data_IF_458769840088
#
_entry.id   IF_458769840088
#
_cell.length_a   1.000
_cell.length_b   1.000
_cell.length_c   1.000
_cell.angle_alpha   90.00
_cell.angle_beta   90.00
_cell.angle_gamma   90.00
#
_symmetry.space_group_name_H-M   'P 1'
#
loop_
_entity.id
_entity.type
_entity.pdbx_description
1 polymer ?
#
# COMPACT_ATOMS: atom_id res chain seq x y z
N UNK A 1 -22.47 3.05 27.12
CA UNK A 1 -21.75 3.64 25.81
C UNK A 1 -21.41 5.02 25.78
N UNK A 2 -22.47 6.45 25.75
CA UNK A 2 -22.16 7.61 25.71
C UNK A 2 -20.55 8.17 25.90
N UNK A 3 -20.28 7.69 27.83
CA UNK A 3 -19.33 7.99 27.88
C UNK A 3 -18.42 7.68 27.17
N UNK A 4 -18.42 6.40 27.02
CA UNK A 4 -16.75 5.49 26.17
C UNK A 4 -16.54 6.65 24.61
N UNK A 5 -17.31 6.52 23.87
CA UNK A 5 -17.23 7.48 22.57
C UNK A 5 -16.79 8.77 22.97
N UNK A 6 -17.51 9.70 23.76
CA UNK A 6 -16.51 10.64 24.52
C UNK A 6 -15.01 10.85 24.80
N UNK A 7 -14.84 9.50 25.34
CA UNK A 7 -13.61 9.48 26.23
C UNK A 7 -12.60 9.35 25.17
N UNK A 8 -13.27 8.37 24.07
CA UNK A 8 -12.09 7.99 22.55
C UNK A 8 -11.87 8.92 22.04
N UNK A 9 -12.92 9.72 21.68
CA UNK A 9 -12.82 11.06 20.86
C UNK A 9 -12.01 11.96 21.69
N UNK A 10 -12.21 12.50 22.84
CA UNK A 10 -11.15 13.26 23.65
C UNK A 10 -9.79 13.24 23.66
N UNK A 11 -9.32 11.34 23.84
CA UNK A 11 -8.33 11.03 23.83
C UNK A 11 -7.14 11.06 22.29
N UNK A 12 -7.98 10.87 21.19
CA UNK A 12 -7.68 10.97 19.74
C UNK A 12 -7.46 13.06 19.53
N UNK A 13 -8.07 13.44 20.23
CA UNK A 13 -8.33 14.96 20.25
C UNK A 13 -6.76 15.23 20.44
N UNK A 14 -6.74 14.96 21.76
CA UNK A 14 -5.19 15.07 22.19
C UNK A 14 -3.88 15.06 21.33
N UNK A 15 -3.87 13.46 21.11
CA UNK A 15 -3.14 12.87 19.92
C UNK A 15 -3.00 14.27 18.73
N UNK A 16 -4.07 14.09 18.52
CA UNK A 16 -4.34 15.41 17.10
C UNK A 16 -3.24 16.67 17.57
N UNK A 17 -3.53 17.00 18.71
CA UNK A 17 -2.45 18.63 19.19
C UNK A 17 -1.29 18.11 19.74
N UNK A 18 -1.21 16.93 20.26
CA UNK A 18 0.39 16.89 20.66
C UNK A 18 1.15 16.15 19.36
N UNK A 19 0.66 15.67 18.15
CA UNK A 19 1.48 15.38 17.06
C UNK A 19 1.17 16.10 15.91
N UNK A 20 0.36 17.40 16.33
CA UNK A 20 0.51 18.48 15.29
C UNK A 20 -0.38 17.96 13.58
N UNK A 21 -1.15 17.10 13.87
CA UNK A 21 -1.82 16.49 12.77
C UNK A 21 -3.27 16.89 12.42
N UNK A 22 -4.30 17.11 12.15
CA UNK A 22 -5.50 17.02 11.63
C UNK A 22 -6.26 16.21 12.46
N UNK A 23 -7.41 16.21 13.35
CA UNK A 23 -8.27 15.90 14.30
C UNK A 23 -8.94 14.68 13.13
N UNK A 24 -9.44 15.18 11.97
CA UNK A 24 -9.96 14.00 11.17
C UNK A 24 -9.32 13.45 10.20
N UNK A 25 -7.88 13.51 10.37
CA UNK A 25 -6.59 12.22 10.14
C UNK A 25 -6.96 11.64 10.91
N UNK A 26 -6.27 11.62 12.05
CA UNK A 26 -5.95 10.89 13.40
C UNK A 26 -7.26 9.79 13.38
N UNK A 27 -9.06 10.32 13.27
CA UNK A 27 -9.73 10.18 13.39
C UNK A 27 -10.09 8.92 12.45
N UNK A 28 -9.70 9.39 10.74
CA UNK A 28 -9.62 8.41 10.10
C UNK A 28 -8.89 7.36 10.15
N UNK A 29 -7.65 7.21 10.85
CA UNK A 29 -6.62 6.35 10.98
C UNK A 29 -7.31 5.34 12.09
N UNK A 30 -8.05 5.73 13.10
CA UNK A 30 -8.69 5.22 14.16
C UNK A 30 -9.95 4.47 13.40
N UNK A 31 -10.39 4.89 12.30
CA UNK A 31 -11.61 4.23 11.72
C UNK A 31 -10.98 3.20 11.16
N UNK A 32 -9.77 3.56 10.22
CA UNK A 32 -9.23 2.04 9.58
C UNK A 32 -8.42 1.16 10.61
N UNK A 33 -7.17 1.40 11.76
CA UNK A 33 -7.60 0.43 12.76
C UNK A 33 -8.73 -0.41 13.19
N UNK A 34 -9.80 0.03 13.50
CA UNK A 34 -10.83 -0.48 14.37
C UNK A 34 -11.79 -1.39 13.37
N UNK A 35 -11.81 -1.18 12.18
CA UNK A 35 -12.17 -2.07 11.09
C UNK A 35 -11.19 -2.93 10.69
N UNK A 36 -9.80 -3.02 10.40
CA UNK A 36 -8.68 -3.70 10.58
C UNK A 36 -9.07 -4.91 11.51
N UNK A 37 -9.52 -4.33 12.75
CA UNK A 37 -9.26 -5.23 13.93
C UNK A 37 -10.84 -6.29 13.73
N UNK A 38 -11.85 -5.84 13.86
CA UNK A 38 -13.41 -6.42 13.33
C UNK A 38 -12.98 -7.17 12.19
N UNK A 39 -12.00 -7.04 10.79
CA UNK A 39 -11.94 -7.98 9.49
C UNK A 39 -11.19 -8.76 10.31
N UNK A 40 -9.85 -8.98 11.23
CA UNK A 40 -9.16 -9.89 11.66
C UNK A 40 -9.78 -10.59 12.62
N UNK A 41 -10.89 -10.40 13.27
CA UNK A 41 -11.95 -11.40 14.40
C UNK A 41 -13.01 -11.95 13.11
N UNK A 42 -12.91 -11.85 11.55
CA UNK A 42 -13.97 -12.38 11.15
C UNK A 42 -13.33 -13.28 10.00
N UNK A 43 -14.61 -14.37 9.97
CA UNK A 43 -13.89 -15.55 9.15
C UNK A 43 -13.66 -15.50 7.57
N UNK A 44 -13.27 -14.30 7.36
CA UNK A 44 -13.19 -13.66 6.30
C UNK A 44 -11.31 -13.63 5.94
N UNK A 45 -10.55 -13.68 7.66
CA UNK A 45 -9.58 -12.69 7.98
C UNK A 45 -8.40 -13.56 7.16
N UNK A 46 -8.60 -15.00 6.79
CA UNK A 46 -7.62 -15.70 5.64
C UNK A 46 -7.85 -15.64 4.14
N UNK A 47 -9.03 -14.91 3.62
CA UNK A 47 -8.83 -14.81 2.22
C UNK A 47 -8.74 -13.74 1.83
N UNK A 48 -8.08 -12.44 2.55
CA UNK A 48 -7.63 -11.30 2.18
C UNK A 48 -6.42 -10.96 3.05
N UNK A 49 -5.42 -10.07 2.22
CA UNK A 49 -4.46 -9.94 2.62
C UNK A 49 -4.41 -8.83 2.18
N UNK A 50 -3.82 -7.35 3.50
CA UNK A 50 -3.88 -6.25 3.31
C UNK A 50 -2.55 -5.55 2.50
N UNK A 51 -2.73 -5.06 1.35
CA UNK A 51 -1.48 -4.48 0.89
C UNK A 51 -1.58 -2.91 0.88
N UNK A 52 -0.76 -1.83 -0.47
CA UNK A 52 -1.06 -0.83 -0.37
C UNK A 52 -0.40 0.06 0.71
N UNK A 53 -0.63 1.05 0.35
CA UNK A 53 0.81 2.05 1.40
C UNK A 53 -0.12 2.46 3.17
N UNK A 54 -0.92 0.98 3.33
CA UNK A 54 -0.87 0.96 4.65
C UNK A 54 0.00 0.07 5.19
N UNK A 55 0.51 -1.15 4.41
CA UNK A 55 1.58 -1.48 4.79
C UNK A 55 2.74 -0.88 5.46
N UNK A 56 3.10 0.16 5.09
CA UNK A 56 3.98 1.57 5.72
C UNK A 56 3.62 1.63 7.15
N UNK A 57 2.97 2.25 7.72
CA UNK A 57 2.16 2.29 8.93
C UNK A 57 2.70 0.69 9.58
N UNK A 58 2.46 -0.34 9.23
CA UNK A 58 2.47 -1.73 9.64
C UNK A 58 4.59 -1.88 10.26
N UNK A 59 5.26 -1.40 9.03
CA UNK A 59 6.55 -1.35 8.67
C UNK A 59 6.96 -0.10 9.56
N UNK A 60 6.62 0.34 10.23
CA UNK A 60 6.85 1.81 10.96
C UNK A 60 7.42 2.71 9.88
N UNK A 61 7.52 2.87 8.61
CA UNK A 61 8.06 3.70 7.41
C UNK A 61 7.77 5.11 8.11
N UNK A 62 9.12 5.46 8.14
CA UNK A 62 9.09 7.34 8.78
C UNK A 62 8.87 7.97 7.27
N UNK A 63 8.55 8.82 6.92
CA UNK A 63 7.98 10.24 6.02
C UNK A 63 7.05 9.49 4.61
N UNK A 64 6.12 8.12 5.40
CA UNK A 64 5.69 7.48 4.58
C UNK A 64 4.20 8.56 4.31
N UNK A 65 3.84 9.14 3.44
CA UNK A 65 2.74 9.60 2.40
C UNK A 65 1.38 9.29 3.36
N UNK A 66 0.48 10.31 3.93
CA UNK A 66 -1.20 9.72 4.48
C UNK A 66 -1.51 8.87 3.29
N UNK A 67 -2.44 8.10 3.56
CA UNK A 67 -3.10 7.25 2.95
C UNK A 67 -4.37 7.03 3.74
N UNK A 68 -5.71 6.91 3.21
CA UNK A 68 -6.74 6.77 3.98
C UNK A 68 -7.95 5.51 3.47
N UNK A 69 -7.61 4.94 2.28
CA UNK A 69 -8.16 3.68 1.69
C UNK A 69 -7.70 2.38 1.93
N UNK A 70 -8.30 1.69 2.20
CA UNK A 70 -8.09 -0.23 2.85
C UNK A 70 -7.63 -0.27 1.60
N UNK A 71 -6.12 -1.37 0.91
CA UNK A 71 -5.80 -1.86 -0.25
C UNK A 71 -6.61 -3.32 0.27
N UNK A 72 -6.86 -4.63 -0.14
CA UNK A 72 -6.73 -5.81 0.05
C UNK A 72 -6.36 -6.19 -1.47
N UNK A 73 -5.87 -7.07 -1.40
CA UNK A 73 -5.84 -8.28 -2.16
C UNK A 73 -6.77 -9.69 -2.00
N UNK A 74 -7.40 -9.97 -2.83
CA UNK A 74 -8.84 -11.23 -2.14
C UNK A 74 -8.62 -12.53 -3.06
N UNK A 75 -8.41 -13.55 -1.83
CA UNK A 75 -8.63 -14.84 -2.99
C UNK A 75 -9.89 -15.66 -2.40
N UNK A 76 -11.30 -14.86 -3.20
CA UNK A 76 -12.24 -14.50 -2.95
C UNK A 76 -13.23 -14.11 -4.09
N UNK A 77 -14.58 -14.81 -4.32
CA UNK A 77 -15.47 -14.09 -5.35
C UNK A 77 -15.52 -12.88 -5.56
N UNK A 78 -14.99 -12.35 -6.53
CA UNK A 78 -14.67 -10.95 -7.41
C UNK A 78 -16.18 -10.26 -7.43
N UNK A 79 -17.17 -11.32 -7.41
CA UNK A 79 -19.04 -9.92 -7.61
C UNK A 79 -19.00 -9.21 -6.49
N UNK A 80 -19.31 -7.78 -7.14
CA UNK A 80 -19.70 -6.62 -6.15
C UNK A 80 -20.50 -6.94 -4.85
N UNK A 81 -21.53 -7.48 -5.15
CA UNK A 81 -22.83 -8.21 -4.40
C UNK A 81 -22.44 -9.17 -3.40
N UNK A 82 -21.23 -10.05 -3.78
CA UNK A 82 -20.47 -10.99 -2.73
C UNK A 82 -19.51 -10.20 -1.49
N UNK A 83 -18.51 -9.40 -1.90
CA UNK A 83 -17.86 -8.12 -1.37
C UNK A 83 -18.60 -7.73 -0.51
N UNK A 84 -19.75 -6.67 -1.16
CA UNK A 84 -20.71 -5.77 -0.21
C UNK A 84 -21.06 -6.66 0.91
N UNK A 85 -21.75 -7.79 0.63
CA UNK A 85 -22.04 -8.63 1.84
C UNK A 85 -21.00 -9.27 2.45
N UNK A 86 -19.80 -9.75 2.53
CA UNK A 86 -18.89 -9.33 3.21
C UNK A 86 -18.44 -7.95 4.55
N UNK A 87 -18.56 -7.21 3.25
CA UNK A 87 -17.90 -6.00 4.32
C UNK A 87 -19.32 -5.96 5.52
N UNK A 88 -20.59 -5.51 5.25
CA UNK A 88 -21.43 -5.67 5.46
C UNK A 88 -21.51 -6.94 7.09
N UNK A 89 -21.00 -7.75 6.88
CA UNK A 89 -20.82 -8.97 7.73
C UNK A 89 -19.59 -8.27 8.98
N UNK A 90 -18.57 -7.79 8.18
CA UNK A 90 -17.74 -7.15 9.01
C UNK A 90 -17.91 -6.24 10.14
N UNK A 91 -18.78 -5.04 9.17
CA UNK A 91 -19.11 -4.20 10.11
C UNK A 91 -19.95 -4.71 11.25
N UNK A 92 -20.53 -5.91 10.93
CA UNK A 92 -21.19 -6.42 12.62
C UNK A 92 -21.02 -7.46 13.35
N UNK A 93 -19.26 -7.31 12.92
CA UNK A 93 -18.64 -8.57 13.86
C UNK A 93 -18.53 -8.02 15.40
N UNK A 94 -18.99 -8.51 16.21
CA UNK A 94 -18.60 -8.44 17.47
C UNK A 94 -17.27 -8.30 18.23
N UNK A 95 -17.02 -7.21 18.58
CA UNK A 95 -15.57 -6.94 19.46
C UNK A 95 -16.11 -5.80 20.85
N UNK A 96 -14.64 -6.21 21.44
CA UNK A 96 -14.87 -5.36 22.66
C UNK A 96 -14.68 -4.17 22.24
N UNK A 97 -15.91 -3.54 22.79
CA UNK A 97 -16.56 -1.58 23.05
C UNK A 97 -15.41 -0.80 22.80
N UNK A 98 -14.87 -0.12 21.47
CA UNK A 98 -14.12 0.76 21.14
C UNK A 98 -14.51 1.88 20.80
N UNK A 99 -16.19 2.19 20.83
CA UNK A 99 -16.35 3.37 20.68
C UNK A 99 -16.97 3.90 18.89
N UNK A 100 -16.47 2.97 18.58
CA UNK A 100 -16.85 3.11 17.28
C UNK A 100 -17.83 1.82 16.56
N UNK A 101 -19.10 2.19 15.76
CA UNK A 101 -19.92 1.55 14.94
C UNK A 101 -19.87 1.30 13.51
N UNK A 102 -19.64 0.72 12.49
CA UNK A 102 -19.87 0.77 11.09
C UNK A 102 -21.23 0.19 10.86
N UNK A 103 -21.79 1.48 10.01
CA UNK A 103 -23.12 1.53 9.43
C UNK A 103 -23.11 0.41 8.11
N UNK A 104 -23.86 -0.73 8.69
CA UNK A 104 -23.80 -1.77 7.43
C UNK A 104 -24.74 -1.06 6.40
N UNK A 105 -25.50 -0.49 6.56
CA UNK A 105 -26.46 -0.22 5.75
C UNK A 105 -26.45 0.68 4.27
N UNK A 106 -25.18 1.85 5.17
CA UNK A 106 -24.39 2.56 3.85
C UNK A 106 -23.36 1.74 3.34
N UNK A 107 -23.06 0.78 2.89
CA UNK A 107 -22.43 -0.33 1.99
C UNK A 107 -22.75 -0.57 0.86
N UNK A 108 -21.76 0.52 0.27
CA UNK A 108 -21.92 0.23 -1.29
C UNK A 108 -20.65 -0.44 -2.43
N UNK A 109 -20.85 -0.98 -3.14
CA UNK A 109 -20.19 -1.11 -3.60
C UNK A 109 -20.18 -0.52 -5.26
N UNK A 110 -18.80 -1.18 -5.86
CA UNK A 110 -18.74 -0.54 -7.67
C UNK A 110 -17.15 -1.35 -7.99
N UNK A 111 -17.70 -1.66 -9.19
CA UNK A 111 -16.56 -2.09 -10.06
C UNK A 111 -15.40 -0.95 -9.69
N UNK A 112 -13.92 -0.96 -9.97
CA UNK A 112 -12.70 -0.57 -10.19
C UNK A 112 -12.98 -0.78 -11.77
N UNK A 113 -12.73 -0.18 -12.52
CA UNK A 113 -12.28 -0.12 -13.98
C UNK A 113 -10.65 0.60 -13.92
N UNK A 114 -10.20 -0.28 -13.13
CA UNK A 114 -8.36 -0.07 -13.44
C UNK A 114 -8.26 -0.17 -14.85
N UNK A 115 -7.42 0.68 -15.59
CA UNK A 115 -7.37 0.94 -17.03
C UNK A 115 -6.26 0.02 -17.38
N UNK A 116 -6.19 -1.86 -16.80
CA UNK A 116 -5.47 -3.09 -16.90
C UNK A 116 -6.90 -3.82 -16.57
N UNK A 117 -6.87 -5.17 -17.20
CA UNK A 117 -7.82 -5.97 -16.73
C UNK A 117 -8.22 -6.86 -16.18
N UNK A 118 -7.78 -5.79 -14.88
CA UNK A 118 -8.12 -6.63 -13.42
C UNK A 118 -9.43 -5.68 -12.75
N UNK A 119 -10.92 -6.54 -12.74
CA UNK A 119 -11.87 -6.02 -12.18
C UNK A 119 -11.08 -6.14 -10.57
N UNK A 120 -11.30 -4.76 -10.16
CA UNK A 120 -11.28 -4.59 -8.69
C UNK A 120 -13.19 -4.32 -8.50
N UNK A 121 -13.14 -4.38 -7.14
CA UNK A 121 -14.13 -3.71 -6.16
C UNK A 121 -13.74 -2.93 -5.31
N UNK A 122 -14.45 -1.67 -5.63
CA UNK A 122 -14.37 -0.67 -4.30
C UNK A 122 -15.50 -0.36 -3.23
N UNK A 123 -15.53 -0.81 -2.39
CA UNK A 123 -16.66 -0.27 -0.95
C UNK A 123 -16.54 0.38 -0.59
N UNK A 124 -17.66 1.84 -0.52
CA UNK A 124 -17.62 2.70 0.73
C UNK A 124 -18.66 2.61 1.71
N UNK A 125 -18.18 2.91 2.99
CA UNK A 125 -19.34 3.04 3.76
C UNK A 125 -18.88 4.08 5.11
N UNK A 126 -20.27 3.98 6.13
CA UNK A 126 -19.94 5.06 7.13
C UNK A 126 -19.28 4.71 8.62
N UNK A 127 -18.45 4.65 9.02
CA UNK A 127 -17.96 4.71 10.32
C UNK A 127 -18.74 5.82 11.68
N UNK A 128 -18.69 5.55 12.36
CA UNK A 128 -19.67 6.49 13.30
C UNK A 128 -19.09 6.55 14.70
N UNK A 129 -18.07 7.53 15.31
CA UNK A 129 -17.63 7.65 16.78
C UNK A 129 -18.57 8.89 17.41
N UNK A 130 -19.94 8.59 18.31
CA UNK A 130 -20.66 9.31 18.59
C UNK A 130 -21.62 10.30 17.36
N UNK A 131 -21.31 11.75 17.21
CA UNK A 131 -21.76 12.28 16.39
C UNK A 131 -20.88 12.08 14.94
N UNK A 132 -19.66 12.05 14.75
CA UNK A 132 -18.62 12.01 14.20
C UNK A 132 -19.07 10.96 13.02
N UNK A 133 -18.99 11.20 11.68
CA UNK A 133 -18.99 10.55 10.34
C UNK A 133 -17.47 10.36 9.66
N UNK A 134 -17.19 9.29 9.22
CA UNK A 134 -15.74 8.42 9.24
C UNK A 134 -16.35 7.72 8.05
N UNK A 135 -15.80 8.73 6.60
CA UNK A 135 -16.02 8.09 5.42
C UNK A 135 -15.09 6.83 5.03
N UNK A 136 -15.59 5.52 5.03
CA UNK A 136 -14.58 4.46 4.83
C UNK A 136 -14.35 4.00 3.36
N UNK A 137 -13.06 3.35 2.64
CA UNK A 137 -13.34 2.97 1.28
C UNK A 137 -12.18 2.02 1.54
N UNK A 138 -12.81 0.83 0.94
CA UNK A 138 -11.74 -0.32 0.88
C UNK A 138 -12.32 -0.68 -0.83
N UNK A 139 -10.71 -0.88 -1.59
CA UNK A 139 -10.70 -1.27 -2.64
C UNK A 139 -9.96 -2.62 -2.55
N UNK A 140 -10.51 -3.70 -2.95
CA UNK A 140 -10.42 -5.12 -3.45
C UNK A 140 -9.59 -5.47 -4.66
N UNK A 141 -8.85 -6.24 -4.79
CA UNK A 141 -7.95 -6.35 -5.90
C UNK A 141 -7.99 -8.12 -6.02
N UNK A 142 -8.11 -8.95 -7.64
CA UNK A 142 -7.93 -10.00 -7.26
C UNK A 142 -6.65 -11.02 -7.92
N UNK A 143 -6.49 -11.99 -7.93
CA UNK A 143 -5.59 -12.65 -9.02
C UNK A 143 -4.16 -11.90 -8.45
N UNK A 144 -3.72 -10.90 -8.18
CA UNK A 144 -2.23 -11.01 -7.97
C UNK A 144 -1.61 -12.16 -7.02
N UNK A 145 -0.16 -12.54 -7.31
CA UNK A 145 0.55 -12.94 -6.81
C UNK A 145 1.13 -12.48 -5.44
N UNK A 146 1.35 -12.68 -4.16
CA UNK A 146 2.26 -12.33 -3.52
C UNK A 146 3.55 -13.03 -2.89
N UNK A 147 4.70 -12.78 -3.28
CA UNK A 147 5.99 -13.27 -2.73
C UNK A 147 7.07 -12.59 -1.92
N UNK A 148 7.66 -12.97 -1.06
CA UNK A 148 7.18 -13.74 -0.58
C UNK A 148 5.98 -13.99 0.08
N UNK A 149 5.58 -15.34 0.27
CA UNK A 149 4.48 -15.82 1.31
C UNK A 149 4.07 -14.26 1.72
N UNK A 150 2.50 -14.08 1.98
CA UNK A 150 1.81 -13.21 3.16
C UNK A 150 2.47 -13.73 4.01
N UNK A 151 2.76 -12.58 5.55
CA UNK A 151 2.85 -13.00 6.70
C UNK A 151 1.96 -12.56 7.34
N UNK A 152 1.36 -13.03 8.49
CA UNK A 152 1.04 -12.55 9.72
C UNK A 152 1.82 -11.69 10.26
N UNK A 153 0.43 -10.40 9.94
CA UNK A 153 0.83 -8.87 10.92
C UNK A 153 0.21 -8.31 12.35
N UNK A 154 0.69 -7.85 12.86
CA UNK A 154 -0.14 -6.92 13.79
C UNK A 154 0.18 -5.45 13.52
N UNK A 155 -1.38 -4.74 13.07
CA UNK A 155 -1.20 -3.43 12.47
C UNK A 155 -1.36 -2.62 13.95
N UNK A 156 -0.40 -1.56 14.00
CA UNK A 156 -0.65 -0.59 14.87
C UNK A 156 -1.49 -0.07 15.08
N UNK A 157 -2.09 0.38 16.64
CA UNK A 157 -2.83 1.07 16.91
C UNK A 157 -2.83 2.51 17.65
N UNK A 158 -3.52 3.55 17.56
CA UNK A 158 -2.95 4.86 17.88
C UNK A 158 -3.58 4.81 19.77
N UNK A 159 -4.78 4.12 19.86
CA UNK A 159 -5.17 3.82 21.42
C UNK A 159 -4.76 2.56 22.37
N UNK A 160 -5.03 2.34 23.35
CA UNK A 160 -4.97 0.82 24.24
C UNK A 160 -6.15 0.06 24.00
N UNK A 161 -6.34 -0.40 22.51
CA UNK A 161 -7.13 -1.40 21.72
C UNK A 161 -6.31 -2.18 21.56
N UNK A 162 -7.41 -3.81 21.10
CA UNK A 162 -6.21 -5.03 20.81
C UNK A 162 -5.90 -4.48 19.23
N UNK A 163 -4.88 -4.83 19.14
CA UNK A 163 -3.97 -4.53 17.14
C UNK A 163 -4.93 -5.73 16.99
N UNK A 164 -5.29 -5.54 15.31
CA UNK A 164 -5.64 -5.66 14.04
C UNK A 164 -4.31 -6.66 13.87
N UNK A 165 -4.97 -8.34 13.83
CA UNK A 165 -4.15 -9.79 13.34
C UNK A 165 -4.49 -9.87 12.42
N UNK A 166 -3.76 -9.72 11.23
CA UNK A 166 -4.39 -10.01 9.80
C UNK A 166 -3.36 -10.31 8.71
N UNK A 167 -3.41 -11.02 7.42
CA UNK A 167 -2.20 -11.04 6.36
C UNK A 167 -2.05 -10.12 5.64
N UNK A 168 -0.51 -9.63 5.76
CA UNK A 168 0.20 -8.38 5.04
C UNK A 168 0.76 -8.82 3.92
N UNK A 169 1.40 -7.80 3.24
CA UNK A 169 1.94 -8.25 1.71
C UNK A 169 3.55 -7.85 2.18
N UNK A 170 4.50 -8.67 1.56
CA UNK A 170 5.62 -8.27 1.37
C UNK A 170 6.57 -6.80 0.82
N UNK A 171 7.37 -6.36 1.30
CA UNK A 171 7.77 -5.33 0.47
C UNK A 171 8.13 -5.85 -0.92
N UNK A 172 9.00 -6.91 -1.21
CA UNK A 172 8.57 -7.29 -2.53
C UNK A 172 7.61 -7.09 -3.84
N UNK A 173 6.94 -7.46 -3.11
CA UNK A 173 5.15 -7.66 -3.47
C UNK A 173 5.11 -5.77 -4.04
N UNK A 174 5.04 -5.09 -3.25
CA UNK A 174 4.64 -3.94 -3.03
C UNK A 174 5.72 -3.33 -4.21
N UNK A 175 6.66 -3.47 -3.97
CA UNK A 175 7.68 -2.95 -5.33
C UNK A 175 7.68 -3.56 -6.61
N UNK A 176 7.38 -4.25 -6.75
CA UNK A 176 6.95 -5.27 -8.06
C UNK A 176 5.43 -5.12 -8.64
N UNK A 177 4.71 -4.91 -8.07
CA UNK A 177 3.04 -4.23 -8.29
C UNK A 177 3.16 -2.59 -8.89
N UNK A 178 3.96 -1.57 -8.07
CA UNK A 178 3.81 -0.47 -8.49
C UNK A 178 4.94 -0.59 -9.24
N UNK A 179 6.21 -1.02 -9.44
CA UNK A 179 6.70 -1.40 -10.81
C UNK A 179 6.27 -1.73 -12.31
N UNK A 180 5.74 -2.49 -11.69
CA UNK A 180 5.08 -3.38 -12.81
C UNK A 180 3.52 -2.29 -13.75
N UNK A 181 3.25 -1.78 -12.75
CA UNK A 181 1.90 -0.70 -13.23
C UNK A 181 2.90 0.41 -13.80
N UNK A 182 4.27 0.96 -13.01
CA UNK A 182 4.20 2.32 -13.96
C UNK A 182 5.33 1.86 -15.03
N UNK A 183 5.27 0.63 -15.54
CA UNK A 183 5.70 0.25 -16.63
C UNK A 183 4.66 0.06 -18.09
N UNK A 184 3.56 -0.48 -17.20
CA UNK A 184 2.57 -0.71 -18.61
C UNK A 184 1.77 0.49 -18.73
N UNK A 185 1.81 1.48 -17.85
CA UNK A 185 1.36 2.49 -18.31
C UNK A 185 1.95 3.35 -18.98
N UNK A 186 2.88 3.57 -18.99
CA UNK A 186 4.12 4.12 -19.86
C UNK A 186 3.83 6.20 -20.15
N UNK A 187 3.72 6.18 -21.07
CA UNK A 187 3.14 7.52 -21.22
C UNK A 187 1.77 8.14 -20.35
N UNK A 188 0.93 7.47 -19.99
CA UNK A 188 -0.23 7.61 -19.25
C UNK A 188 -0.09 7.94 -17.83
N UNK A 189 0.97 7.49 -17.21
CA UNK A 189 1.70 6.75 -16.03
C UNK A 189 1.48 8.39 -15.28
N UNK A 190 0.34 8.71 -14.13
CA UNK A 190 0.31 10.12 -13.99
C UNK A 190 0.15 9.51 -12.14
N UNK A 191 0.46 8.36 -11.71
CA UNK A 191 0.78 7.83 -10.67
C UNK A 191 1.80 8.50 -9.45
N UNK A 192 2.38 9.54 -9.42
CA UNK A 192 3.51 9.97 -8.95
C UNK A 192 3.79 9.23 -7.52
N UNK A 193 2.46 8.64 -6.39
CA UNK A 193 2.59 7.98 -5.40
C UNK A 193 3.61 6.21 -5.41
N UNK A 194 3.79 6.11 -6.60
CA UNK A 194 4.25 4.76 -6.92
C UNK A 194 5.55 5.08 -7.36
N UNK A 195 5.68 6.00 -7.78
CA UNK A 195 7.87 6.57 -7.55
C UNK A 195 7.97 6.89 -6.18
N UNK A 196 7.06 7.74 -5.72
CA UNK A 196 7.75 8.14 -4.14
C UNK A 196 7.71 6.81 -3.05
N UNK A 197 6.64 6.03 -3.50
CA UNK A 197 6.70 4.60 -2.43
C UNK A 197 8.13 4.04 -2.95
N UNK A 198 8.52 3.69 -4.07
CA UNK A 198 9.40 2.87 -4.62
C UNK A 198 10.78 2.95 -4.22
N UNK A 199 10.30 4.18 -4.30
CA UNK A 199 12.05 5.84 -3.70
C UNK A 199 12.32 5.49 -2.39
N UNK A 200 10.90 5.54 -1.65
CA UNK A 200 11.00 5.42 -0.10
C UNK A 200 11.34 4.06 0.65
N UNK A 201 10.88 2.86 0.00
CA UNK A 201 10.94 1.78 0.06
C UNK A 201 12.53 1.25 -0.32
N UNK A 202 13.17 1.67 -0.96
CA UNK A 202 14.64 1.51 -1.62
C UNK A 202 15.65 1.89 -0.30
N UNK A 203 15.29 3.01 0.77
CA UNK A 203 15.95 3.44 0.86
C UNK A 203 15.97 3.34 2.57
N UNK A 204 14.60 2.43 2.91
CA UNK A 204 14.21 1.96 4.24
C UNK A 204 14.39 0.56 4.59
N UNK A 205 14.29 0.00 3.25
CA UNK A 205 14.80 -1.74 3.24
C UNK A 205 15.71 -2.03 3.06
N UNK A 206 15.91 -3.21 3.50
CA UNK A 206 17.09 -4.05 3.01
C UNK A 206 16.45 -5.07 2.04
N UNK A 207 16.79 -5.79 0.35
CA UNK A 207 16.13 -6.59 0.02
C UNK A 207 16.91 -7.44 -0.08
N UNK A 208 16.64 -9.08 0.06
CA UNK A 208 17.33 -9.75 -0.77
C UNK A 208 16.39 -9.71 -2.41
N UNK A 209 18.11 -10.00 -2.71
CA UNK A 209 17.65 -9.85 -4.71
C UNK A 209 16.79 -11.42 -5.06
N UNK A 210 17.06 -12.09 -4.04
CA UNK A 210 16.27 -13.76 -5.15
C UNK A 210 14.90 -13.26 -4.78
N UNK A 211 14.55 -12.92 -3.42
CA UNK A 211 12.84 -12.25 -3.34
C UNK A 211 12.51 -11.40 -4.29
N UNK A 212 13.47 -10.41 -4.58
CA UNK A 212 13.30 -9.01 -5.27
C UNK A 212 12.85 -9.69 -6.54
N UNK A 213 13.68 -10.49 -7.27
CA UNK A 213 13.37 -11.19 -8.52
C UNK A 213 12.81 -11.77 -9.00
N UNK A 214 12.46 -12.93 -8.09
CA UNK A 214 10.81 -13.57 -8.28
C UNK A 214 9.57 -13.11 -7.87
N UNK A 215 9.57 -12.01 -7.11
CA UNK A 215 8.39 -10.98 -6.65
C UNK A 215 8.18 -10.72 -8.16
N UNK A 216 9.19 -9.68 -8.88
CA UNK A 216 9.32 -8.75 -10.25
C UNK A 216 8.60 -9.44 -11.48
N UNK A 217 9.59 -10.83 -11.56
CA UNK A 217 9.29 -12.27 -12.14
C UNK A 217 7.56 -12.97 -12.27
N UNK A 218 7.17 -13.09 -11.46
CA UNK A 218 5.75 -13.19 -10.76
C UNK A 218 4.79 -12.45 -11.29
N UNK A 219 5.11 -11.46 -10.76
CA UNK A 219 4.23 -10.38 -10.85
C UNK A 219 4.07 -9.88 -12.92
N UNK A 220 5.04 -9.87 -13.45
CA UNK A 220 4.66 -9.22 -14.63
C UNK A 220 4.51 -10.75 -15.74
N UNK A 221 4.53 -12.10 -15.41
CA UNK A 221 4.03 -12.81 -15.96
C UNK A 221 2.68 -13.06 -15.43
N UNK A 222 2.03 -12.49 -14.59
CA UNK A 222 0.68 -12.88 -14.00
C UNK A 222 -0.11 -11.60 -14.65
N UNK A 223 0.46 -10.07 -14.90
CA UNK A 223 0.00 -9.27 -15.15
C UNK A 223 0.46 -9.67 -17.22
N UNK A 224 0.81 -10.17 -17.18
CA UNK A 224 1.08 -9.96 -18.86
C UNK A 224 1.87 -8.63 -19.73
N UNK A 225 2.79 -8.06 -18.75
CA UNK A 225 3.59 -6.86 -18.93
C UNK A 225 4.71 -7.36 -19.33
N UNK A 226 5.45 -7.27 -20.78
CA UNK A 226 6.61 -6.93 -20.90
C UNK A 226 7.62 -6.57 -20.35
N UNK A 227 8.64 -7.26 -19.52
CA UNK A 227 10.50 -6.17 -19.02
C UNK A 227 10.70 -5.31 -20.03
N UNK A 228 10.87 -3.78 -19.57
CA UNK A 228 11.53 -3.17 -20.26
C UNK A 228 12.66 -3.97 -20.32
N UNK A 229 13.46 -3.89 -21.54
CA UNK A 229 14.82 -4.73 -22.51
C UNK A 229 15.92 -3.59 -21.68
N UNK A 230 15.95 -1.81 -22.05
CA UNK A 230 17.20 -1.23 -21.71
C UNK A 230 16.92 -0.04 -20.64
N UNK A 231 17.46 0.86 -20.20
CA UNK A 231 17.13 1.95 -19.75
C UNK A 231 17.06 2.85 -20.91
N UNK A 232 16.20 4.10 -21.00
CA UNK A 232 15.01 4.54 -20.09
C UNK A 232 14.24 3.45 -19.76
N UNK A 233 13.88 2.74 -18.45
CA UNK A 233 12.35 1.83 -17.67
C UNK A 233 11.21 2.83 -18.09
N UNK A 234 11.68 3.85 -18.22
CA UNK A 234 10.06 4.80 -18.27
C UNK A 234 9.85 5.50 -19.35
N UNK A 235 8.54 6.32 -19.50
CA UNK A 235 8.26 7.10 -20.77
C UNK A 235 9.68 8.54 -20.51
N UNK A 236 9.65 8.50 -21.81
CA UNK A 236 10.62 10.36 -21.69
C UNK A 236 10.13 11.54 -20.95
N UNK A 237 8.82 11.26 -21.11
CA UNK A 237 8.27 12.54 -20.14
C UNK A 237 8.45 12.44 -18.55
N UNK A 238 9.26 11.31 -18.05
CA UNK A 238 9.31 11.13 -16.92
C UNK A 238 10.78 11.63 -16.71
N UNK A 239 11.59 11.99 -17.68
CA UNK A 239 12.82 12.31 -17.57
C UNK A 239 12.98 13.71 -17.61
N UNK A 240 11.93 14.50 -18.76
CA UNK A 240 11.87 15.51 -19.42
C UNK A 240 11.34 16.82 -18.04
N UNK A 241 12.08 17.57 -17.35
CA UNK A 241 12.25 18.60 -16.67
C UNK A 241 10.73 19.51 -16.91
N UNK A 242 10.69 20.09 -17.80
CA UNK A 242 9.81 20.43 -18.53
C UNK A 242 8.04 19.93 -18.72
N UNK A 243 8.29 18.64 -18.41
CA UNK A 243 7.15 17.66 -18.91
C UNK A 243 5.71 18.05 -17.99
N UNK A 244 4.50 17.98 -18.38
CA UNK A 244 3.64 17.84 -17.40
C UNK A 244 3.67 16.76 -16.05
N UNK A 245 4.31 15.90 -16.55
CA UNK A 245 5.22 14.69 -15.31
C UNK A 245 5.80 15.59 -14.16
N UNK A 246 6.74 16.00 -14.55
CA UNK A 246 7.30 16.98 -13.47
C UNK A 246 6.41 17.96 -12.59
N UNK A 247 5.58 18.36 -13.37
CA UNK A 247 4.51 19.54 -12.80
C UNK A 247 3.50 18.44 -11.77
N UNK A 248 2.84 17.34 -11.81
CA UNK A 248 2.19 16.62 -11.26
C UNK A 248 3.27 16.16 -10.33
N UNK A 249 4.56 16.02 -10.19
CA UNK A 249 5.54 15.84 -9.29
C UNK A 249 5.35 16.72 -8.01
N UNK A 250 5.91 17.79 -8.68
CA UNK A 250 5.84 18.56 -7.43
C UNK A 250 4.28 19.05 -7.23
N UNK A 251 3.23 18.86 -7.32
CA UNK A 251 2.33 19.12 -7.18
C UNK A 251 1.73 18.30 -6.15
N UNK A 252 2.27 17.05 -6.07
CA UNK A 252 2.14 15.63 -5.29
C UNK A 252 3.09 16.03 -4.19
N UNK A 253 4.53 16.13 -4.08
CA UNK A 253 5.27 16.58 -2.98
C UNK A 253 4.77 17.65 -2.09
N UNK A 254 4.10 18.86 -2.94
CA UNK A 254 3.81 19.90 -2.25
C UNK A 254 1.91 19.66 -1.19
N UNK A 255 1.83 18.36 -1.65
CA UNK A 255 0.37 18.07 -1.41
C UNK A 255 0.67 17.57 0.03
N UNK A 256 1.57 16.54 0.44
CA UNK A 256 2.03 15.47 0.88
C UNK A 256 3.05 16.28 2.22
N UNK A 257 3.34 17.47 1.95
CA UNK A 257 4.54 18.08 2.79
C UNK A 257 5.43 17.00 3.02
N UNK A 258 5.90 16.86 1.68
CA UNK A 258 7.31 16.00 1.44
C UNK A 258 8.23 16.63 0.78
N UNK A 259 9.44 16.31 2.05
CA UNK A 259 10.74 17.46 1.63
C UNK A 259 11.83 16.47 1.70
N UNK A 260 11.87 15.22 1.70
CA UNK A 260 13.15 14.62 1.69
C UNK A 260 13.36 13.95 0.38
N UNK A 261 12.34 14.23 -0.46
CA UNK A 261 12.60 13.17 -1.56
C UNK A 261 12.88 13.87 -3.05
N UNK A 262 13.77 13.85 -3.65
CA UNK A 262 14.43 14.74 -5.35
C UNK A 262 13.23 15.83 -5.45
N UNK A 263 13.60 16.80 -6.12
CA UNK A 263 12.70 17.62 -6.59
C UNK A 263 12.61 17.43 -7.67
N UNK A 264 13.32 16.99 -8.57
CA UNK A 264 13.20 15.97 -9.93
C UNK A 264 12.63 14.96 -10.03
N UNK A 265 11.48 14.73 -10.82
CA UNK A 265 11.14 13.30 -11.17
C UNK A 265 12.40 12.40 -12.05
N UNK A 266 12.87 12.83 -12.23
CA UNK A 266 13.78 12.04 -13.45
C UNK A 266 14.76 11.64 -12.14
N UNK A 267 15.00 12.40 -11.03
CA UNK A 267 15.94 11.88 -10.20
C UNK A 267 15.88 10.63 -8.93
N UNK A 268 14.17 10.82 -9.09
CA UNK A 268 13.97 9.47 -8.63
C UNK A 268 13.80 8.57 -9.22
N UNK A 269 13.52 8.14 -10.79
CA UNK A 269 12.93 7.42 -11.67
C UNK A 269 14.82 7.35 -11.93
N UNK A 270 15.53 7.59 -11.81
CA UNK A 270 17.13 7.24 -12.36
C UNK A 270 17.67 6.33 -11.01
N UNK A 271 17.01 6.43 -9.70
CA UNK A 271 17.24 5.79 -8.56
C UNK A 271 16.62 4.65 -8.42
N UNK A 272 15.64 4.67 -8.71
CA UNK A 272 14.84 3.46 -9.15
C UNK A 272 15.13 2.34 -10.03
N UNK A 273 15.75 3.11 -11.04
CA UNK A 273 16.49 2.35 -12.36
C UNK A 273 17.72 1.48 -11.60
N UNK A 274 18.69 2.41 -10.97
CA UNK A 274 19.27 2.01 -10.17
C UNK A 274 19.05 0.65 -8.92
N UNK A 275 18.45 0.76 -8.86
CA UNK A 275 17.85 -0.59 -7.60
C UNK A 275 17.13 -1.44 -8.32
N UNK A 276 16.19 -1.41 -9.36
CA UNK A 276 16.14 -2.67 -10.13
C UNK A 276 17.05 -3.44 -11.35
N UNK A 277 17.50 -2.45 -12.18
CA UNK A 277 18.98 -3.13 -12.95
C UNK A 277 19.22 -3.98 -12.75
N UNK A 278 20.10 -4.89 -11.86
CA UNK A 278 20.46 -5.45 -11.45
C UNK A 278 19.50 -7.08 -11.37
N UNK A 279 18.31 -6.80 -10.80
CA UNK A 279 17.31 -7.77 -10.51
C UNK A 279 16.67 -8.01 -11.99
N UNK A 280 16.66 -6.89 -12.89
CA UNK A 280 15.84 -7.07 -14.20
C UNK A 280 16.78 -7.83 -15.12
N UNK A 281 18.21 -7.36 -14.89
CA UNK A 281 19.23 -8.91 -15.82
C UNK A 281 19.26 -10.37 -15.48
N UNK A 282 18.91 -10.34 -14.25
CA UNK A 282 18.81 -11.48 -13.77
C UNK A 282 18.07 -12.28 -14.19
N UNK A 283 16.64 -11.44 -14.20
CA UNK A 283 15.21 -12.25 -14.77
C UNK A 283 15.80 -12.49 -16.00
N UNK A 284 16.35 -11.41 -17.22
CA UNK A 284 16.46 -11.58 -18.94
C UNK A 284 17.78 -12.40 -18.98
N UNK A 285 18.54 -12.64 -18.03
CA UNK A 285 19.52 -14.07 -18.38
C UNK A 285 19.44 -14.49 -17.42
N UNK A 286 18.37 -15.31 -16.84
CA UNK A 286 17.81 -16.37 -16.43
C UNK A 286 19.00 -16.63 -15.13
N UNK A 287 20.02 -15.76 -14.27
CA UNK A 287 21.19 -16.49 -13.27
C UNK A 287 20.29 -16.21 -11.65
N UNK A 288 21.23 -16.63 -10.79
CA UNK A 288 20.40 -16.26 -9.21
C UNK A 288 20.66 -15.36 -8.89
N UNK A 289 20.20 -14.31 -8.36
CA UNK A 289 20.77 -13.06 -7.89
C UNK A 289 20.84 -13.04 -6.36
N UNK A 290 21.84 -13.61 -5.96
CA UNK A 290 22.26 -13.38 -4.42
C UNK A 290 22.81 -12.36 -3.72
N UNK A 291 22.75 -11.00 -4.66
CA UNK A 291 23.00 -9.82 -3.91
C UNK A 291 21.85 -10.06 -2.94
N UNK A 292 22.08 -8.56 -1.90
CA UNK A 292 21.11 -7.92 -1.11
C UNK A 292 21.64 -6.52 -1.32
N UNK A 293 20.22 -5.50 -1.44
CA UNK A 293 20.42 -4.38 -1.62
C UNK A 293 20.12 -3.88 0.26
N UNK A 294 21.19 -2.92 0.15
CA UNK A 294 21.33 -2.42 1.25
C UNK A 294 20.77 -1.24 1.55
N UNK A 295 19.82 -0.56 2.80
CA UNK A 295 19.18 0.76 2.93
C UNK A 295 20.56 2.00 2.39
N UNK A 296 21.56 1.88 2.11
CA UNK A 296 22.70 2.77 1.88
C UNK A 296 22.70 2.69 0.40
N UNK A 297 21.72 2.17 -0.05
CA UNK A 297 21.40 2.26 -2.15
C UNK A 297 22.39 1.47 -2.86
N UNK A 298 23.39 0.02 -2.41
CA UNK A 298 23.46 -0.53 -3.02
C UNK A 298 23.70 -2.02 -2.62
N UNK A 299 23.54 -2.55 -4.42
CA UNK A 299 23.86 -4.30 -4.03
C UNK A 299 25.06 -4.50 -3.71
N UNK A 300 25.07 -5.53 -2.81
CA UNK A 300 26.42 -6.33 -2.29
C UNK A 300 26.26 -7.53 -2.40
N UNK A 301 27.12 -8.36 -2.25
CA UNK A 301 27.44 -9.90 -2.02
C UNK A 301 27.55 -10.09 -0.74
N UNK A 302 26.31 -10.96 0.00
CA UNK A 302 26.72 -11.45 1.53
C UNK A 302 27.85 -12.02 1.84
N UNK A 303 28.14 -11.92 3.40
CA UNK A 303 30.16 -12.21 3.55
C UNK A 303 29.45 -13.93 3.37
N UNK A 304 30.55 -14.84 2.30
CA UNK A 304 30.64 -16.36 2.52
C UNK A 304 29.90 -16.81 1.38
N UNK A 305 29.12 -16.07 0.40
CA UNK A 305 28.56 -16.50 -0.94
C UNK A 305 29.64 -16.32 -2.25
N UNK A 306 30.29 -17.18 -2.82
CA UNK A 306 31.37 -17.00 -3.46
C UNK A 306 30.18 -17.17 -4.82
N UNK A 307 30.49 -15.92 -6.12
CA UNK A 307 29.76 -15.78 -7.45
C UNK A 307 30.26 -17.16 -8.31
#
# INVERSE_FOLDING_TARGET
MKNLQASVRDRLLNIAQETNRPFSEILQYYGIERFLYRFGCSKYADKFVLKGALMFTVWQVSERRTTLDIDFLANYNNQVATIEKVIKQICKVPVTPDGLTFDAETVKGQKIKEEMEYEGVRVKFIGLLGRSRIPMQIDVGFGDVVYPRPKIIDYPVILDFPKPHLKGYSPESIVSEKFEAMVKLGLLNSRMKDFYDIWLMMRQFNFNGLHLVEALKRTFKRRKTTLPEDRPFFAEEIYDEKSDRQTLWRAFLRKGDIKIAPERLSDTARKIEEFLMEPLDAIKSNYEFHKVWKKSGVWSTPPGVSL
#
